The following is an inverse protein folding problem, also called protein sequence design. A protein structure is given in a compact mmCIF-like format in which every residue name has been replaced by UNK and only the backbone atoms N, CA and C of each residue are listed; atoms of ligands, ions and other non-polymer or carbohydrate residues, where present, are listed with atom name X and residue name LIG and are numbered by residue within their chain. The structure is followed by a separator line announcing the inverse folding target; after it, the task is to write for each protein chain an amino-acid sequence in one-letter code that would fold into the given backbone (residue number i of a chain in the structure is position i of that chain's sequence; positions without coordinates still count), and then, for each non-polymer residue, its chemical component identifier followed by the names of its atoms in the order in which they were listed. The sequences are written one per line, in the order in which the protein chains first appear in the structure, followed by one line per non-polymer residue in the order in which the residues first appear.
data_IF_404478096656
#
_entry.id   IF_404478096656
#
_cell.length_a   1.000
_cell.length_b   1.000
_cell.length_c   1.000
_cell.angle_alpha   90.00
_cell.angle_beta   90.00
_cell.angle_gamma   90.00
#
_symmetry.space_group_name_H-M   'P 1'
#
loop_
_entity.id
_entity.type
_entity.pdbx_description
1 polymer ?
#
# COMPACT_ATOMS: atom_id res chain seq x y z
N UNK A 1 1.62 -2.46 -0.61
CA UNK A 1 2.80 -3.19 0.32
C UNK A 1 3.03 -4.29 0.84
N UNK A 2 4.44 -4.82 0.92
CA UNK A 2 4.50 -5.85 2.11
C UNK A 2 5.42 -5.73 3.18
N UNK A 3 5.04 -6.24 4.14
CA UNK A 3 5.43 -6.35 5.38
C UNK A 3 6.40 -7.61 5.98
N UNK A 4 7.53 -7.41 6.49
CA UNK A 4 8.39 -8.64 6.65
C UNK A 4 8.59 -7.70 8.35
N UNK A 5 8.21 -9.15 9.49
CA UNK A 5 8.60 -8.97 10.55
C UNK A 5 9.66 -9.94 10.83
N UNK A 6 10.59 -10.04 11.63
CA UNK A 6 11.33 -11.22 12.55
C UNK A 6 11.39 -10.63 14.19
N UNK A 7 11.56 -11.43 14.87
CA UNK A 7 11.50 -11.65 16.45
C UNK A 7 12.69 -12.39 16.16
N UNK A 8 13.67 -12.32 16.89
CA UNK A 8 15.12 -13.10 17.46
C UNK A 8 14.43 -14.52 18.07
N UNK A 9 13.17 -15.08 18.44
CA UNK A 9 12.69 -15.92 19.67
C UNK A 9 11.51 -16.60 19.30
N UNK A 10 10.91 -15.47 18.70
CA UNK A 10 9.37 -15.69 18.06
C UNK A 10 9.25 -16.30 16.27
N UNK A 11 10.07 -15.68 15.58
CA UNK A 11 10.05 -16.26 14.26
C UNK A 11 9.90 -14.89 13.59
N UNK A 12 9.71 -15.73 12.16
CA UNK A 12 9.31 -14.64 10.99
C UNK A 12 7.75 -14.67 10.75
N UNK A 13 7.21 -13.23 10.35
CA UNK A 13 5.91 -12.76 9.61
C UNK A 13 6.22 -11.77 8.42
N UNK A 14 4.83 -12.31 7.65
CA UNK A 14 5.16 -11.68 6.36
C UNK A 14 3.85 -11.53 5.70
N UNK A 15 3.59 -10.26 5.29
CA UNK A 15 1.88 -10.43 4.82
C UNK A 15 2.22 -9.46 3.43
N UNK A 16 1.45 -9.36 2.37
CA UNK A 16 0.74 -8.20 1.72
C UNK A 16 -0.06 -7.77 1.86
N UNK A 17 -0.01 -5.92 1.92
CA UNK A 17 -0.92 -5.45 2.57
C UNK A 17 -2.41 -5.18 1.93
N UNK A 18 -2.89 -6.26 1.33
CA UNK A 18 -3.97 -6.61 1.02
C UNK A 18 -5.09 -7.87 1.36
N UNK A 19 -6.10 -7.76 1.23
CA UNK A 19 -7.03 -8.84 1.84
C UNK A 19 -6.80 -9.71 0.44
N UNK A 20 -7.24 -9.36 -0.45
CA UNK A 20 -7.33 -10.32 -2.10
C UNK A 20 -6.24 -10.59 -1.99
N UNK A 21 -6.12 -11.92 -2.53
CA UNK A 21 -5.03 -12.40 -3.52
C UNK A 21 -5.55 -12.56 -4.95
N UNK A 22 -4.93 -12.64 -5.57
CA UNK A 22 -4.82 -12.65 -6.93
C UNK A 22 -5.59 -13.88 -7.36
N UNK A 23 -6.74 -13.76 -8.12
CA UNK A 23 -7.52 -14.85 -9.17
C UNK A 23 -6.90 -15.40 -9.83
N UNK A 24 -4.99 -16.23 -10.02
CA UNK A 24 -5.00 -17.06 -10.77
C UNK A 24 -4.90 -18.32 -10.00
N UNK A 25 -4.76 -19.25 -10.77
CA UNK A 25 -5.34 -20.75 -10.40
C UNK A 25 -3.63 -20.96 -9.30
N UNK A 26 -3.37 -21.41 -8.24
CA UNK A 26 -2.31 -21.41 -7.81
C UNK A 26 -1.87 -23.00 -8.59
N UNK A 27 -0.64 -23.13 -9.62
CA UNK A 27 -0.29 -24.20 -10.19
C UNK A 27 1.11 -24.63 -9.53
N UNK A 28 2.11 -25.48 -9.42
CA UNK A 28 2.49 -25.96 -8.91
C UNK A 28 4.04 -25.26 -9.74
N UNK A 29 4.13 -24.67 -10.87
CA UNK A 29 5.01 -24.12 -11.27
C UNK A 29 4.84 -22.27 -11.40
N UNK A 30 4.14 -21.82 -10.02
CA UNK A 30 4.00 -20.53 -9.58
C UNK A 30 5.49 -19.56 -9.46
N UNK A 31 5.31 -18.82 -10.09
CA UNK A 31 7.03 -18.27 -10.14
C UNK A 31 6.78 -16.62 -10.19
N UNK A 32 5.28 -16.17 -10.15
CA UNK A 32 5.58 -14.70 -9.88
C UNK A 32 4.46 -14.20 -8.23
N UNK A 33 3.67 -12.69 -8.31
CA UNK A 33 2.80 -12.64 -7.77
C UNK A 33 2.10 -14.17 -6.57
N UNK A 34 1.58 -14.95 -7.16
CA UNK A 34 1.17 -15.62 -6.69
C UNK A 34 2.03 -16.51 -5.29
N UNK A 35 3.47 -16.16 -5.35
CA UNK A 35 3.91 -16.71 -4.34
C UNK A 35 4.00 -16.00 -3.29
N UNK A 36 3.35 -14.70 -3.22
CA UNK A 36 3.42 -13.84 -2.49
C UNK A 36 2.67 -13.77 -0.98
N UNK A 37 2.94 -13.37 0.02
CA UNK A 37 2.31 -14.04 1.36
C UNK A 37 1.15 -13.22 1.85
N UNK A 38 -0.26 -13.47 0.72
CA UNK A 38 -1.87 -13.16 0.67
C UNK A 38 -2.75 -13.06 1.91
N UNK A 39 -1.70 -13.37 3.19
CA UNK A 39 -2.51 -14.17 4.21
C UNK A 39 -3.24 -12.68 5.64
N UNK A 40 -3.34 -11.31 4.76
CA UNK A 40 -3.94 -10.37 5.47
C UNK A 40 -5.05 -10.53 5.72
N UNK A 41 -5.59 -10.73 7.46
CA UNK A 41 -6.95 -10.50 7.79
C UNK A 41 -7.32 -9.59 7.88
N UNK A 42 -8.08 -9.28 6.87
CA UNK A 42 -9.08 -7.86 7.05
C UNK A 42 -9.84 -7.57 8.15
N UNK A 43 -10.59 -8.37 8.71
CA UNK A 43 -11.01 -7.84 10.05
C UNK A 43 -10.37 -7.12 10.92
N UNK A 44 -8.73 -7.78 11.28
CA UNK A 44 -8.08 -6.39 11.91
C UNK A 44 -7.79 -5.43 11.39
N UNK A 45 -8.01 -4.91 9.90
CA UNK A 45 -7.76 -3.72 9.08
C UNK A 45 -8.70 -2.99 9.53
N UNK A 46 -8.76 -1.76 9.69
CA UNK A 46 -9.57 -0.76 9.59
C UNK A 46 -9.12 0.61 8.67
N UNK A 47 -10.05 1.05 7.87
CA UNK A 47 -9.67 1.98 6.90
C UNK A 47 -10.64 2.73 7.23
N UNK A 48 -9.81 4.15 7.31
CA UNK A 48 -10.68 5.69 7.41
C UNK A 48 -9.69 6.57 6.68
N UNK A 49 -11.02 7.10 6.32
CA UNK A 49 -10.47 8.69 5.33
C UNK A 49 -10.94 10.01 5.60
N UNK A 50 -10.70 10.87 5.29
CA UNK A 50 -11.23 12.24 5.24
C UNK A 50 -10.13 13.39 4.33
N UNK A 51 -11.05 13.30 2.91
CA UNK A 51 -10.22 13.84 2.05
C UNK A 51 -9.73 15.31 2.34
N UNK A 52 -8.10 15.74 2.07
CA UNK A 52 -7.16 14.64 1.12
C UNK A 52 -6.35 13.90 2.03
N UNK A 53 -6.58 13.03 2.58
CA UNK A 53 -6.08 12.26 3.42
C UNK A 53 -6.91 10.87 3.70
N UNK A 54 -6.15 9.87 3.90
CA UNK A 54 -6.61 8.56 4.39
C UNK A 54 -5.59 7.67 5.40
N UNK A 55 -6.01 6.52 6.44
CA UNK A 55 -4.98 5.88 6.66
C UNK A 55 -5.44 4.81 7.21
N UNK A 56 -4.91 3.77 7.34
CA UNK A 56 -4.99 2.17 7.76
C UNK A 56 -4.32 1.82 8.25
N UNK A 57 -5.30 1.13 9.74
CA UNK A 57 -4.98 0.33 10.78
C UNK A 57 -4.51 -0.91 10.28
N UNK A 58 -3.52 -1.55 10.65
CA UNK A 58 -3.16 -3.06 10.81
C UNK A 58 -3.11 -3.48 12.21
N UNK A 59 -3.94 -3.87 12.40
CA UNK A 59 -3.81 -4.20 14.57
C UNK A 59 -3.45 -6.02 14.52
N UNK A 60 -2.29 -6.19 15.08
CA UNK A 60 -1.68 -7.74 14.80
C UNK A 60 -2.09 -8.39 13.88
N UNK A 61 -1.51 -7.57 12.61
CA UNK A 61 -1.12 -8.23 11.51
C UNK A 61 0.19 -7.46 10.61
N UNK A 62 1.07 -8.48 10.23
CA UNK A 62 0.73 -9.71 10.05
C UNK A 62 1.60 -10.66 11.69
N UNK A 63 2.15 -9.67 12.43
CA UNK A 63 2.22 -10.09 13.67
C UNK A 63 1.67 -9.27 14.33
N UNK A 64 0.93 -10.23 15.49
CA UNK A 64 0.04 -9.52 16.95
C UNK A 64 0.74 -9.04 17.75
N UNK A 65 1.71 -8.99 17.83
CA UNK A 65 2.50 -8.12 18.71
C UNK A 65 2.61 -6.33 18.23
N UNK A 66 2.56 -6.44 16.58
CA UNK A 66 2.70 -4.92 16.07
C UNK A 66 1.59 -4.67 15.95
N UNK A 67 1.29 -2.90 15.82
CA UNK A 67 0.27 -2.09 15.19
C UNK A 67 1.15 -1.26 13.86
N UNK A 68 0.15 -1.77 12.73
CA UNK A 68 1.37 -0.29 11.69
C UNK A 68 -0.09 0.71 11.20
N UNK A 69 0.40 1.44 11.04
CA UNK A 69 -0.50 2.63 10.65
C UNK A 69 0.44 3.23 9.30
N UNK A 70 -1.01 2.91 8.17
CA UNK A 70 0.02 3.78 6.90
C UNK A 70 -1.21 5.03 6.83
N UNK A 71 -0.64 5.97 6.77
CA UNK A 71 -1.38 7.44 6.61
C UNK A 71 -0.84 7.76 4.72
N UNK A 72 -2.05 8.26 4.27
CA UNK A 72 -1.48 8.84 2.80
C UNK A 72 -2.53 9.37 2.36
N UNK A 73 -1.47 10.75 1.52
CA UNK A 73 -1.83 12.12 1.39
C UNK A 73 -1.27 12.34 0.04
N UNK A 74 -2.27 12.89 -1.08
CA UNK A 74 -1.72 14.05 -1.66
C UNK A 74 -2.14 15.04 -1.58
N UNK A 75 -1.24 16.09 -1.96
CA UNK A 75 -1.70 17.91 -2.11
C UNK A 75 -2.69 18.01 -2.90
N UNK A 76 -3.52 18.68 -1.69
CA UNK A 76 -4.80 19.66 -2.54
C UNK A 76 -4.78 20.50 -1.44
N UNK A 77 -4.48 21.43 -1.95
CA UNK A 77 -4.54 23.11 -1.11
C UNK A 77 -5.29 23.76 -1.86
N UNK A 78 -6.67 24.72 -0.98
CA UNK A 78 -7.10 25.65 -1.85
C UNK A 78 -6.02 26.70 -1.79
N UNK A 79 -6.80 27.31 -3.09
CA UNK A 79 -5.44 28.65 -4.03
C UNK A 79 -4.17 28.26 -4.09
N UNK A 80 -3.83 27.10 -4.10
CA UNK A 80 -2.63 26.42 -4.52
C UNK A 80 -2.39 26.12 -5.80
N UNK A 81 -2.34 26.44 -6.64
CA UNK A 81 -2.61 25.56 -8.40
C UNK A 81 -1.12 24.18 -8.81
N UNK A 82 0.04 25.12 -8.31
CA UNK A 82 1.25 24.16 -8.59
C UNK A 82 1.49 23.34 -7.35
N UNK A 83 1.60 23.00 -6.55
CA UNK A 83 1.85 21.50 -5.58
C UNK A 83 0.11 20.65 -5.73
N UNK A 84 -0.77 21.35 -5.77
CA UNK A 84 -1.93 20.41 -6.04
C UNK A 84 -2.07 19.90 -7.38
N UNK A 85 -1.21 20.24 -8.26
CA UNK A 85 -1.25 19.52 -9.73
C UNK A 85 -0.35 18.40 -9.68
N UNK A 86 0.55 18.06 -8.84
CA UNK A 86 1.80 17.08 -8.37
C UNK A 86 1.17 15.85 -8.33
N UNK A 87 1.44 15.02 -9.83
CA UNK A 87 1.15 13.83 -9.51
C UNK A 87 2.19 12.82 -8.57
N UNK A 88 1.35 13.14 -7.29
CA UNK A 88 2.21 12.36 -5.80
C UNK A 88 1.47 12.44 -5.08
N UNK A 89 1.95 11.27 -4.00
CA UNK A 89 1.53 10.82 -2.77
C UNK A 89 2.37 10.42 -2.29
N UNK A 90 2.09 10.96 -0.53
CA UNK A 90 2.83 10.57 0.45
C UNK A 90 2.35 9.39 0.88
N UNK A 91 3.28 8.72 1.31
CA UNK A 91 3.11 7.14 2.29
C UNK A 91 3.56 7.10 3.67
N UNK A 92 3.06 7.56 4.88
CA UNK A 92 3.91 7.50 5.89
C UNK A 92 3.16 6.69 7.08
N UNK A 93 4.11 5.71 7.29
CA UNK A 93 4.06 4.68 8.61
C UNK A 93 4.42 4.78 10.20
N UNK A 94 3.66 4.57 11.01
CA UNK A 94 4.09 4.23 12.10
C UNK A 94 3.82 3.11 12.76
N UNK A 95 5.52 2.34 13.01
CA UNK A 95 4.82 0.71 13.57
C UNK A 95 5.35 1.62 15.16
N UNK A 96 4.44 0.63 15.87
CA UNK A 96 3.98 0.40 16.86
C UNK A 96 4.71 -1.25 17.39
N UNK A 97 5.88 -1.21 18.41
CA UNK A 97 5.77 -2.66 18.83
C UNK A 97 5.06 -2.98 20.55
N UNK A 98 4.30 -3.66 20.48
CA UNK A 98 3.13 -4.31 21.55
C UNK A 98 3.70 -5.08 22.69
N UNK A 99 4.96 -6.14 21.73
CA UNK A 99 5.89 -7.20 22.46
C UNK A 99 6.95 -6.79 23.24
N UNK A 100 7.06 -7.81 24.32
CA UNK A 100 8.69 -7.32 25.06
C UNK A 100 9.71 -7.57 24.18
N UNK A 101 9.84 -7.96 23.34
CA UNK A 101 11.20 -7.96 22.30
C UNK A 101 11.24 -7.59 21.19
N UNK A 102 12.63 -7.19 20.99
CA UNK A 102 12.59 -6.19 19.83
C UNK A 102 12.23 -6.70 18.54
N UNK A 103 11.51 -6.61 17.70
CA UNK A 103 11.35 -6.78 15.97
C UNK A 103 12.17 -6.09 14.94
N UNK A 104 12.48 -6.87 14.09
CA UNK A 104 13.03 -6.30 12.55
C UNK A 104 12.03 -6.49 11.59
N UNK A 105 11.73 -5.26 10.93
CA UNK A 105 10.64 -5.00 10.80
C UNK A 105 11.14 -3.83 9.17
N UNK A 106 11.15 -4.56 8.20
CA UNK A 106 11.01 -4.05 6.81
C UNK A 106 9.33 -4.30 5.99
N UNK A 107 9.55 -2.54 5.48
CA UNK A 107 8.22 -2.66 4.47
C UNK A 107 9.33 -2.25 3.42
N UNK A 108 8.29 -3.01 1.83
CA UNK A 108 8.19 -2.92 0.97
C UNK A 108 7.30 -2.40 -0.14
N UNK A 109 7.48 -1.82 -1.13
CA UNK A 109 7.21 -0.84 -1.71
C UNK A 109 6.79 -1.29 -3.05
N UNK A 110 5.74 -2.10 -3.34
CA UNK A 110 6.22 -2.75 -5.45
C UNK A 110 5.03 -1.95 -6.02
N UNK A 111 5.42 -1.57 -7.29
CA UNK A 111 4.82 -1.29 -8.28
C UNK A 111 4.96 -1.55 -9.56
N UNK A 112 3.96 -2.04 -10.43
CA UNK A 112 4.19 -2.48 -11.90
C UNK A 112 4.82 -1.47 -12.43
N UNK A 113 5.35 -1.90 -13.61
CA UNK A 113 5.67 -0.91 -14.13
C UNK A 113 4.50 -1.01 -15.72
N UNK A 114 3.33 0.15 -15.53
CA UNK A 114 2.32 0.14 -16.62
C UNK A 114 3.06 0.64 -17.95
N UNK A 115 3.95 1.28 -18.14
CA UNK A 115 4.48 1.91 -19.21
C UNK A 115 4.55 0.98 -20.91
N UNK A 116 3.59 0.91 -21.83
CA UNK A 116 3.50 0.31 -22.93
C UNK A 116 3.42 -1.10 -23.02
N UNK A 117 2.31 -1.15 -21.75
CA UNK A 117 1.33 -2.42 -21.47
C UNK A 117 -0.02 -2.29 -21.63
N UNK A 118 -0.86 -2.80 -21.38
CA UNK A 118 -2.65 -3.08 -21.81
C UNK A 118 -3.07 -2.37 -20.49
N UNK A 119 -2.07 -1.89 -19.02
CA UNK A 119 -2.85 -1.19 -18.21
C UNK A 119 -2.26 0.41 -18.60
N UNK A 120 -1.57 0.60 -19.46
CA UNK A 120 -0.82 2.24 -20.10
C UNK A 120 -2.21 2.66 -20.88
N UNK A 121 -2.46 1.57 -21.61
CA UNK A 121 -3.44 1.95 -22.59
C UNK A 121 -5.06 1.90 -22.97
N UNK A 122 -5.43 1.25 -21.65
CA UNK A 122 -6.83 1.15 -21.50
C UNK A 122 -7.16 2.44 -20.22
N UNK A 123 -6.83 2.96 -20.27
CA UNK A 123 -7.28 4.66 -19.77
C UNK A 123 -7.95 5.18 -20.41
N UNK A 124 -7.81 5.31 -21.30
CA UNK A 124 -8.59 6.56 -22.52
C UNK A 124 -8.07 8.28 -22.11
N UNK A 125 -7.66 8.45 -21.63
CA UNK A 125 -7.23 9.60 -20.64
C UNK A 125 -6.38 10.52 -22.08
N UNK A 126 -7.06 11.21 -22.21
CA UNK A 126 -6.52 12.73 -23.22
C UNK A 126 -6.43 13.62 -22.52
N UNK A 127 -5.32 14.54 -22.56
CA UNK A 127 -5.12 16.28 -22.43
C UNK A 127 -5.79 16.95 -23.21
N UNK A 128 -6.54 17.80 -23.34
CA UNK A 128 -6.69 18.75 -23.80
C UNK A 128 -6.58 19.97 -23.60
N UNK A 129 -5.92 21.20 -24.67
CA UNK A 129 -5.53 22.14 -24.31
C UNK A 129 -6.60 23.08 -23.72
N UNK A 130 -5.92 23.57 -22.27
CA UNK A 130 -6.51 25.28 -22.03
C UNK A 130 -6.49 25.84 -22.75
N UNK A 131 -8.27 26.55 -23.26
CA UNK A 131 -8.44 27.31 -24.18
C UNK A 131 -9.09 28.73 -22.84
N UNK A 132 -8.20 29.68 -23.54
CA UNK A 132 -8.41 30.94 -22.79
C UNK A 132 -9.77 31.82 -23.30
N UNK A 133 -10.54 31.58 -23.02
CA UNK A 133 -11.58 32.76 -23.37
C UNK A 133 -11.71 34.22 -22.86
N UNK A 134 -11.24 34.85 -24.15
CA UNK A 134 -10.94 36.36 -24.04
C UNK A 134 -12.15 37.22 -23.77
#
# INVERSE_FOLDING_TARGET
MLVFVSHPNVGKFSSVSCTESPKVPKDDTASGIETWDWNLNGEKCAYHALFPRAWTTYEGEPDPELTIVSRQISPFIPHNYKESSFPVSVFTYTLSNKGRTSADVTLVFTWANSVGGNSGFSGHHFNSKMVFMN
#
